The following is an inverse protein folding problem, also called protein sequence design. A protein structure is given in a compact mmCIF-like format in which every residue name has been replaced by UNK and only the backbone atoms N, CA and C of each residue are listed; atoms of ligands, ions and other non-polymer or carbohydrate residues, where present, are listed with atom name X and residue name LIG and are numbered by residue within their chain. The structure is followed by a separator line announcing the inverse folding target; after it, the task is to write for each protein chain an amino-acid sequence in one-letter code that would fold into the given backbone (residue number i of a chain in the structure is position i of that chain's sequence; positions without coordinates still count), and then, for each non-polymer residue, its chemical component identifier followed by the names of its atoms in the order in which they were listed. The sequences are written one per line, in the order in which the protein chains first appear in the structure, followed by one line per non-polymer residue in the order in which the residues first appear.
data_IF_595705751495
#
_entry.id   IF_595705751495
#
_cell.length_a   1.000
_cell.length_b   1.000
_cell.length_c   1.000
_cell.angle_alpha   90.00
_cell.angle_beta   90.00
_cell.angle_gamma   90.00
#
_symmetry.space_group_name_H-M   'P 1'
#
loop_
_entity.id
_entity.type
_entity.pdbx_description
1 polymer ?
#
# COMPACT_ATOMS: atom_id res chain seq x y z
N UNK A 1 -16.88 -4.46 13.88
CA UNK A 1 -15.93 -3.75 13.32
C UNK A 1 -15.74 -4.51 11.99
N UNK A 2 -15.27 -4.12 11.13
CA UNK A 2 -15.51 -4.28 9.16
C UNK A 2 -13.91 -4.84 9.30
N UNK A 3 -13.07 -5.33 8.78
CA UNK A 3 -12.19 -6.03 7.89
C UNK A 3 -12.47 -6.26 6.39
N UNK A 4 -11.87 -5.42 5.73
CA UNK A 4 -12.13 -6.17 4.10
C UNK A 4 -10.09 -6.94 3.80
N UNK A 5 -10.43 -8.00 3.11
CA UNK A 5 -9.33 -8.40 2.97
C UNK A 5 -8.81 -8.15 1.34
N UNK A 6 -7.73 -8.01 0.99
CA UNK A 6 -7.57 -7.79 -0.57
C UNK A 6 -6.37 -8.52 -0.65
N UNK A 7 -6.63 -9.20 -2.07
CA UNK A 7 -5.23 -10.11 -2.18
C UNK A 7 -4.73 -9.20 -3.36
N UNK A 8 -3.16 -9.23 -3.08
CA UNK A 8 -2.21 -8.46 -3.46
C UNK A 8 -1.62 -9.15 -4.54
N UNK A 9 -1.58 -9.50 -6.14
CA UNK A 9 -1.13 -10.88 -6.86
C UNK A 9 0.24 -10.60 -7.23
N UNK A 10 1.19 -9.29 -6.83
CA UNK A 10 2.54 -9.22 -7.31
C UNK A 10 3.70 -10.63 -6.10
N UNK A 11 4.42 -11.41 -7.28
CA UNK A 11 5.11 -11.77 -6.50
C UNK A 11 6.00 -11.54 -5.25
N UNK A 12 5.98 -12.40 -4.14
CA UNK A 12 6.38 -12.33 -2.93
C UNK A 12 7.84 -12.98 -3.16
N UNK A 13 8.96 -12.31 -2.92
CA UNK A 13 10.51 -12.46 -2.94
C UNK A 13 11.41 -11.09 -3.15
N UNK A 14 10.79 -9.90 -2.38
CA UNK A 14 11.59 -8.82 -3.17
C UNK A 14 12.59 -8.84 -1.98
N UNK A 15 13.73 -8.07 -3.15
CA UNK A 15 15.19 -7.58 -2.06
C UNK A 15 15.07 -6.72 -1.21
N UNK A 16 15.52 -6.99 -0.23
CA UNK A 16 15.73 -5.41 1.00
C UNK A 16 15.63 -4.01 0.58
N UNK A 17 16.38 -4.04 -0.60
CA UNK A 17 16.51 -2.97 -1.17
C UNK A 17 15.46 -2.29 -1.87
N UNK A 18 14.22 -2.87 -2.26
CA UNK A 18 13.21 -3.10 -2.90
C UNK A 18 11.95 -3.32 -1.94
N UNK A 19 12.47 -3.24 -0.77
CA UNK A 19 11.54 -3.56 0.44
C UNK A 19 9.90 -2.33 0.29
N UNK A 20 10.44 -1.24 0.88
CA UNK A 20 9.64 0.41 0.36
C UNK A 20 8.91 0.73 -0.40
N UNK A 21 9.20 0.14 -1.85
CA UNK A 21 8.68 0.47 -2.91
C UNK A 21 7.55 -1.19 -2.93
N UNK A 22 7.61 -2.19 -1.97
CA UNK A 22 6.47 -2.95 -2.19
C UNK A 22 5.49 -2.57 -1.53
N UNK A 23 5.81 -2.23 -0.73
CA UNK A 23 5.13 -1.54 0.75
C UNK A 23 4.22 -0.47 0.07
N UNK A 24 4.75 0.46 -0.43
CA UNK A 24 4.04 1.48 -1.08
C UNK A 24 3.05 1.13 -2.02
N UNK A 25 3.36 0.14 -2.55
CA UNK A 25 2.53 -0.56 -4.51
C UNK A 25 1.53 -1.21 -3.14
N UNK A 26 2.00 -2.10 -2.48
CA UNK A 26 0.49 -2.63 -1.19
C UNK A 26 -0.39 -1.12 -1.12
N UNK A 27 0.27 -0.67 -0.29
CA UNK A 27 -0.42 0.51 -0.24
C UNK A 27 -1.42 1.32 -1.26
N UNK A 28 -1.01 1.39 -2.17
CA UNK A 28 -1.67 1.86 -3.33
C UNK A 28 -2.66 0.80 -4.23
N UNK A 29 -2.73 -0.38 -4.10
CA UNK A 29 -3.51 -0.85 -4.26
C UNK A 29 -4.45 -1.53 -3.35
N UNK A 30 -4.39 -1.36 -1.79
CA UNK A 30 -5.50 -1.44 -1.21
C UNK A 30 -6.25 -0.04 -1.37
N UNK A 31 -5.74 1.24 -1.39
CA UNK A 31 -6.49 2.45 -1.34
C UNK A 31 -6.92 2.65 -2.91
N UNK A 32 -6.87 1.77 -4.12
CA UNK A 32 -7.26 1.80 -5.12
C UNK A 32 -8.38 0.78 -5.28
N UNK A 33 -8.53 -0.54 -4.37
CA UNK A 33 -9.53 -1.13 -4.16
C UNK A 33 -10.51 -0.45 -3.27
N UNK A 34 -9.99 -0.13 -1.98
CA UNK A 34 -10.95 0.65 -1.02
C UNK A 34 -12.00 2.03 -1.97
N UNK A 35 -11.20 2.49 -2.81
CA UNK A 35 -12.06 3.50 -3.44
C UNK A 35 -13.04 2.75 -4.33
N UNK A 36 -12.80 1.80 -5.20
CA UNK A 36 -13.69 0.76 -6.11
C UNK A 36 -14.96 0.55 -5.19
N UNK A 37 -14.69 0.34 -4.20
CA UNK A 37 -15.63 -0.33 -3.37
C UNK A 37 -16.42 1.00 -2.55
N UNK A 38 -15.92 2.00 -2.88
CA UNK A 38 -16.68 3.21 -2.36
C UNK A 38 -16.50 3.65 -0.42
N UNK A 39 -15.09 3.03 0.14
CA UNK A 39 -15.18 2.83 1.33
C UNK A 39 -14.45 3.97 1.57
N UNK A 40 -13.54 4.84 1.01
CA UNK A 40 -12.82 6.13 1.30
C UNK A 40 -13.23 7.06 0.36
N UNK A 41 -13.16 8.46 0.02
CA UNK A 41 -13.07 9.14 -0.88
C UNK A 41 -12.04 9.69 -1.13
N UNK A 42 -11.69 10.35 -2.04
CA UNK A 42 -10.67 11.47 -2.47
C UNK A 42 -10.35 12.62 -1.60
N UNK A 43 -9.37 12.67 -1.16
CA UNK A 43 -8.93 13.96 0.16
C UNK A 43 -9.06 13.70 1.45
N UNK A 44 -9.47 12.17 1.59
CA UNK A 44 -9.52 11.61 2.90
C UNK A 44 -8.11 10.92 3.63
N UNK A 45 -7.86 11.49 4.96
CA UNK A 45 -7.02 10.84 5.35
C UNK A 45 -7.45 9.71 6.23
N UNK A 46 -6.14 8.76 5.67
CA UNK A 46 -5.86 7.36 6.15
C UNK A 46 -4.61 6.88 6.54
N UNK A 47 -4.93 6.09 7.91
CA UNK A 47 -3.54 5.57 8.07
C UNK A 47 -3.11 4.28 7.54
N UNK A 48 -2.14 4.18 6.94
CA UNK A 48 -1.20 3.19 6.79
C UNK A 48 -0.15 2.90 8.00
N UNK A 49 -0.44 1.04 8.34
CA UNK A 49 0.62 0.67 9.41
C UNK A 49 1.39 -0.31 8.64
N UNK A 50 2.68 -0.34 8.51
CA UNK A 50 3.74 -1.18 8.11
C UNK A 50 4.52 -1.65 9.20
N UNK A 51 5.75 -2.54 8.21
CA UNK A 51 7.11 -2.86 8.56
C UNK A 51 8.24 -1.36 8.17
N UNK A 52 9.11 -1.98 9.14
CA UNK A 52 10.29 -0.86 8.60
C UNK A 52 11.28 -1.35 8.01
N UNK A 53 10.64 -3.13 7.90
CA UNK A 53 11.85 -4.44 7.29
C UNK A 53 10.73 -5.34 7.32
N UNK A 54 11.60 -6.44 5.61
CA UNK A 54 11.02 -7.45 5.58
C UNK A 54 11.24 -8.37 6.55
N UNK A 55 10.13 -9.31 7.15
CA UNK A 55 10.61 -10.26 8.47
C UNK A 55 9.14 -10.25 8.80
N UNK A 56 8.85 -11.33 9.87
CA UNK A 56 8.14 -11.95 10.63
C UNK A 56 7.77 -10.58 12.15
N UNK A 57 6.95 -10.18 12.22
CA UNK A 57 7.23 -9.36 13.82
C UNK A 57 7.38 -7.78 13.81
N UNK A 58 8.03 -7.14 12.72
CA UNK A 58 8.14 -5.87 12.84
C UNK A 58 7.46 -5.02 12.41
N UNK A 59 5.82 -4.72 12.78
CA UNK A 59 5.27 -4.15 12.23
C UNK A 59 5.21 -3.11 13.29
N UNK A 60 6.14 -1.53 13.74
CA UNK A 60 6.05 -0.98 14.47
C UNK A 60 6.19 0.71 13.26
N UNK A 61 5.82 0.68 12.35
CA UNK A 61 5.72 2.01 11.68
C UNK A 61 4.67 2.32 11.38
N UNK A 62 4.10 4.12 11.43
CA UNK A 62 2.41 4.21 11.18
C UNK A 62 2.65 5.45 10.50
N UNK A 63 1.83 5.61 9.31
CA UNK A 63 1.90 6.66 8.26
C UNK A 63 0.53 7.25 8.38
N UNK A 64 0.26 8.60 8.00
CA UNK A 64 -0.84 9.43 7.71
C UNK A 64 -0.42 9.45 6.44
N UNK A 65 -1.47 9.39 5.63
CA UNK A 65 -1.39 9.38 3.92
C UNK A 65 -2.30 10.42 4.14
N UNK A 66 -2.57 11.28 2.91
CA UNK A 66 -3.72 11.37 2.01
C UNK A 66 -4.17 11.01 1.08
N UNK A 67 -4.98 10.48 0.75
CA UNK A 67 -5.90 9.89 -0.57
C UNK A 67 -5.75 10.59 -1.21
N UNK A 68 -4.61 10.28 -2.76
CA UNK A 68 -4.44 11.42 -3.58
C UNK A 68 -5.64 11.34 -4.55
N UNK A 69 -5.96 12.80 -4.94
CA UNK A 69 -7.33 12.85 -5.76
C UNK A 69 -7.12 12.38 -7.35
N UNK A 70 -5.66 12.37 -7.78
CA UNK A 70 -5.48 11.90 -9.04
C UNK A 70 -5.31 10.27 -9.31
N UNK A 71 -5.80 9.81 -10.00
CA UNK A 71 -5.90 8.44 -10.54
C UNK A 71 -4.65 8.28 -10.78
N UNK A 72 -3.42 8.96 -11.51
CA UNK A 72 -2.43 8.38 -11.82
C UNK A 72 -1.66 8.26 -10.62
N UNK A 73 -1.71 8.90 -9.77
CA UNK A 73 -0.86 8.50 -8.25
C UNK A 73 -0.92 7.60 -7.49
N UNK A 74 -1.96 6.79 -7.92
CA UNK A 74 -2.31 5.03 -7.71
C UNK A 74 -2.12 4.04 -8.07
N UNK A 75 -0.97 4.58 -9.59
CA UNK A 75 -0.71 3.25 -10.13
C UNK A 75 0.26 2.91 -9.46
N UNK A 76 0.68 1.47 -9.61
CA UNK A 76 1.87 0.27 -8.72
C UNK A 76 3.00 1.13 -9.89
N UNK A 77 4.42 1.31 -8.71
CA UNK A 77 5.12 1.42 -9.76
C UNK A 77 6.40 -0.20 -9.76
N UNK A 78 6.53 -0.25 -11.47
CA UNK A 78 6.92 -1.78 -11.85
C UNK A 78 8.07 -1.51 -10.87
N UNK A 79 8.57 -3.33 -9.84
CA UNK A 79 9.48 -3.22 -9.27
C UNK A 79 10.60 -4.01 -10.20
N UNK A 80 10.84 -3.22 -11.39
CA UNK A 80 11.67 -3.81 -12.65
C UNK A 80 12.18 -2.21 -12.85
N UNK A 81 13.99 -2.31 -13.10
CA UNK A 81 15.02 -0.68 -13.55
C UNK A 81 15.84 -1.06 -12.94
N UNK A 82 16.60 -2.14 -13.54
CA UNK A 82 18.08 -2.43 -14.01
C UNK A 82 19.00 -2.64 -12.75
#
# INVERSE_FOLDING_TARGET
MCCYPFWYPEPRGIEGAQWQRDVDNRIRFGLRSALKLKIIKTGTTVIAIQGWKGGLGHTNTLRVLSVPTDPADLESVPLGGA
#
